data_IF_241601742536
#
_entry.id   IF_241601742536
#
_cell.length_a   1.000
_cell.length_b   1.000
_cell.length_c   1.000
_cell.angle_alpha   90.00
_cell.angle_beta   90.00
_cell.angle_gamma   90.00
#
_symmetry.space_group_name_H-M   'P 1'
#
loop_
_entity.id
_entity.type
_entity.pdbx_description
1 polymer ?
#
# COMPACT_ATOMS: atom_id res chain seq x y z
N UNK A 1 15.51 27.98 -4.86
CA UNK A 1 16.30 27.97 -3.93
C UNK A 1 16.39 26.61 -2.95
N UNK A 2 17.33 25.76 -3.22
CA UNK A 2 17.87 24.41 -2.82
C UNK A 2 18.45 24.57 -1.17
N UNK A 3 17.07 24.03 -0.65
CA UNK A 3 16.55 23.21 0.53
C UNK A 3 18.03 22.37 0.38
N UNK A 4 18.75 21.90 1.25
CA UNK A 4 19.27 20.43 1.21
C UNK A 4 18.46 19.37 1.61
N UNK A 5 18.04 18.47 0.40
CA UNK A 5 16.83 17.62 1.17
C UNK A 5 17.55 16.65 1.86
N UNK A 6 17.42 16.65 2.94
CA UNK A 6 17.93 15.15 3.94
C UNK A 6 16.94 14.36 3.60
N UNK A 7 17.52 13.30 2.53
CA UNK A 7 16.66 12.41 2.60
C UNK A 7 15.86 11.97 3.45
N UNK A 8 14.61 11.86 3.49
CA UNK A 8 13.60 10.83 4.28
C UNK A 8 13.78 9.32 4.67
N UNK A 9 14.34 9.05 5.34
CA UNK A 9 14.39 7.84 5.97
C UNK A 9 13.67 7.41 7.13
N UNK A 10 12.78 5.72 7.23
CA UNK A 10 12.10 5.78 8.22
C UNK A 10 12.81 4.84 9.06
N UNK A 11 12.76 4.57 10.39
CA UNK A 11 13.27 4.02 11.18
C UNK A 11 12.30 2.99 11.72
N UNK A 12 11.99 1.80 10.89
CA UNK A 12 11.38 0.72 11.54
C UNK A 12 12.13 -0.76 11.09
N UNK A 13 11.99 -1.96 11.72
CA UNK A 13 11.77 -3.19 11.79
C UNK A 13 11.24 -3.63 10.41
N UNK A 14 11.96 -3.40 9.23
CA UNK A 14 11.40 -4.32 8.00
C UNK A 14 11.54 -5.14 7.66
N UNK A 15 10.81 -5.82 7.46
CA UNK A 15 11.30 -7.34 6.63
C UNK A 15 10.77 -7.15 5.13
N UNK A 16 11.41 -7.46 4.10
CA UNK A 16 10.94 -7.13 2.88
C UNK A 16 11.10 -8.70 2.04
N UNK A 17 9.87 -9.14 1.68
CA UNK A 17 9.65 -10.82 1.08
C UNK A 17 9.84 -10.30 -0.32
N UNK A 18 10.82 -10.74 -1.15
CA UNK A 18 10.82 -10.77 -2.78
C UNK A 18 10.27 -12.16 -3.16
N UNK A 19 10.01 -11.24 -4.51
CA UNK A 19 9.44 -11.96 -5.74
C UNK A 19 10.31 -12.82 -6.09
N UNK A 20 9.84 -13.79 -7.25
CA UNK A 20 11.65 -14.90 -7.89
C UNK A 20 12.31 -13.64 -8.40
N UNK A 21 11.76 -12.74 -9.10
CA UNK A 21 12.19 -11.84 -9.97
C UNK A 21 13.22 -11.20 -8.96
N UNK A 22 12.53 -10.37 -8.02
CA UNK A 22 13.11 -9.47 -6.94
C UNK A 22 14.52 -10.26 -6.40
N UNK A 23 14.17 -11.93 -6.01
CA UNK A 23 15.31 -12.49 -5.51
C UNK A 23 16.50 -13.06 -6.67
N UNK A 24 16.33 -13.13 -7.61
CA UNK A 24 17.14 -13.31 -9.14
C UNK A 24 17.83 -12.08 -9.02
N UNK A 25 17.35 -10.99 -9.15
CA UNK A 25 18.11 -9.82 -9.05
C UNK A 25 18.99 -9.08 -7.73
N UNK A 26 18.72 -9.33 -6.51
CA UNK A 26 19.73 -9.44 -5.36
C UNK A 26 20.54 -10.44 -5.45
N UNK A 27 20.36 -11.69 -6.01
CA UNK A 27 21.48 -12.75 -6.35
C UNK A 27 22.59 -12.57 -7.43
N UNK A 28 22.48 -12.04 -8.20
CA UNK A 28 23.07 -11.47 -9.40
C UNK A 28 24.22 -10.30 -9.05
N UNK A 29 23.59 -9.24 -8.26
CA UNK A 29 24.11 -8.12 -7.65
C UNK A 29 25.03 -8.54 -6.30
N UNK A 30 25.06 -9.76 -5.97
CA UNK A 30 25.87 -10.25 -4.87
C UNK A 30 25.75 -10.23 -3.61
N UNK A 31 23.74 -9.69 -3.16
CA UNK A 31 23.54 -9.62 -1.60
C UNK A 31 22.48 -11.13 -1.61
N UNK A 32 22.86 -11.04 -0.37
CA UNK A 32 22.86 -12.19 0.55
C UNK A 32 21.46 -12.10 0.73
N UNK A 33 20.52 -13.11 0.40
CA UNK A 33 19.25 -13.19 0.94
C UNK A 33 19.21 -13.80 2.69
N UNK A 34 18.45 -13.15 3.34
CA UNK A 34 18.00 -14.26 4.37
C UNK A 34 16.83 -14.94 4.14
N UNK A 35 16.63 -16.11 4.80
CA UNK A 35 15.52 -16.91 5.20
C UNK A 35 15.37 -16.83 6.76
N UNK A 36 13.37 -16.21 6.01
CA UNK A 36 12.67 -15.68 7.01
C UNK A 36 11.57 -16.90 7.29
N UNK A 37 11.66 -17.49 8.45
CA UNK A 37 10.38 -18.43 9.23
C UNK A 37 9.41 -16.97 10.05
N UNK A 38 8.54 -17.12 8.67
CA UNK A 38 7.05 -15.82 8.53
C UNK A 38 6.01 -17.00 9.83
N UNK A 39 5.13 -15.82 10.14
CA UNK A 39 4.29 -16.75 11.00
C UNK A 39 3.46 -17.55 10.12
N UNK A 40 4.02 -17.76 8.90
CA UNK A 40 3.01 -19.23 7.95
C UNK A 40 3.74 -20.33 8.23
N UNK A 41 4.64 -20.23 8.54
CA UNK A 41 5.95 -21.14 9.11
C UNK A 41 6.58 -21.30 7.04
N UNK A 42 6.04 -20.54 6.15
CA UNK A 42 6.68 -20.01 5.18
C UNK A 42 7.98 -19.79 5.18
N UNK A 43 9.05 -20.63 4.66
CA UNK A 43 10.75 -19.94 4.49
C UNK A 43 10.28 -19.08 3.24
N UNK A 44 10.08 -17.83 3.20
CA UNK A 44 10.60 -17.00 2.56
C UNK A 44 11.83 -16.57 2.50
N UNK A 45 12.27 -15.56 1.35
CA UNK A 45 13.79 -15.09 1.01
C UNK A 45 13.57 -13.63 1.18
N UNK A 46 14.30 -13.07 1.78
CA UNK A 46 14.52 -11.22 1.79
C UNK A 46 15.25 -10.95 2.48
N UNK A 47 15.22 -9.83 2.74
CA UNK A 47 16.04 -8.61 3.39
C UNK A 47 15.60 -8.13 4.77
N UNK A 48 16.10 -7.78 5.41
CA UNK A 48 15.70 -6.78 6.92
C UNK A 48 16.34 -5.80 7.07
N UNK A 49 15.46 -4.78 7.15
CA UNK A 49 16.40 -3.04 7.31
C UNK A 49 15.56 -2.59 8.71
N UNK A 50 16.41 -2.27 8.99
CA UNK A 50 16.10 -1.04 10.26
C UNK A 50 16.31 0.06 9.99
N UNK A 51 16.35 1.03 9.02
CA UNK A 51 16.81 2.05 8.18
C UNK A 51 16.35 2.13 6.64
N UNK A 52 15.60 2.78 5.98
CA UNK A 52 15.42 2.92 4.77
C UNK A 52 14.93 3.94 3.71
N UNK A 53 14.98 4.43 2.78
CA UNK A 53 14.61 5.24 2.31
C UNK A 53 12.54 4.94 1.89
N UNK A 54 11.46 5.20 1.96
CA UNK A 54 10.56 4.99 0.85
C UNK A 54 10.56 4.74 -0.15
N UNK A 55 11.37 5.45 -0.65
CA UNK A 55 11.96 5.79 -2.22
C UNK A 55 12.36 4.37 -2.65
N UNK A 56 12.65 4.05 -2.06
CA UNK A 56 13.78 2.77 -2.37
C UNK A 56 12.97 1.38 -2.45
N UNK A 57 11.76 1.24 -0.66
CA UNK A 57 10.64 0.56 -0.93
C UNK A 57 9.90 0.63 -1.95
N UNK A 58 9.15 2.05 -2.37
CA UNK A 58 8.52 2.10 -3.64
C UNK A 58 8.68 1.50 -4.77
N UNK A 59 9.98 2.12 -5.37
CA UNK A 59 10.83 1.63 -6.39
C UNK A 59 10.92 0.07 -6.62
N UNK A 60 11.54 -0.65 -5.68
CA UNK A 60 10.78 -2.48 -5.66
C UNK A 60 9.88 -2.60 -5.79
N UNK A 61 8.82 -2.28 -4.91
CA UNK A 61 7.19 -2.68 -5.33
C UNK A 61 7.11 -1.82 -7.09
N UNK A 62 7.71 -0.81 -7.59
CA UNK A 62 6.88 -0.75 -9.20
C UNK A 62 7.57 -1.43 -9.62
N UNK A 63 8.71 -2.35 -9.30
CA UNK A 63 9.57 -3.54 -10.33
C UNK A 63 9.30 -4.81 -9.67
N UNK A 64 8.00 -5.02 -9.06
CA UNK A 64 7.63 -6.10 -8.65
C UNK A 64 8.95 -6.70 -8.14
N UNK A 65 9.91 -6.41 -7.68
CA UNK A 65 10.83 -7.29 -6.36
C UNK A 65 9.97 -7.38 -5.12
N UNK A 66 9.29 -6.98 -4.56
CA UNK A 66 8.29 -7.51 -3.43
C UNK A 66 7.10 -8.08 -3.63
N UNK A 67 7.14 -9.48 -2.61
CA UNK A 67 5.81 -10.03 -2.57
C UNK A 67 4.61 -9.51 -1.44
N UNK A 68 5.64 -9.30 -0.38
CA UNK A 68 5.21 -8.72 1.14
C UNK A 68 6.25 -8.41 2.10
N UNK A 69 5.90 -7.30 2.86
CA UNK A 69 6.77 -6.49 3.79
C UNK A 69 5.93 -6.90 5.29
N UNK A 70 6.67 -7.01 6.44
CA UNK A 70 6.18 -7.51 7.74
C UNK A 70 7.22 -6.18 8.26
N UNK A 71 6.43 -5.82 9.23
CA UNK A 71 6.78 -5.26 10.34
C UNK A 71 6.57 -6.14 12.10
N UNK A 72 7.29 -5.99 13.18
CA UNK A 72 7.02 -6.82 14.19
C UNK A 72 7.38 -5.92 15.76
N UNK A 73 6.96 -5.12 16.15
CA UNK A 73 7.06 -4.73 17.63
C UNK A 73 6.21 -4.87 18.96
N UNK A 74 6.91 -4.78 20.23
CA UNK A 74 5.96 -4.62 21.42
C UNK A 74 5.24 -3.15 21.59
N UNK A 75 5.59 -2.49 21.28
CA UNK A 75 5.37 -0.70 21.14
C UNK A 75 5.05 -0.27 19.71
N UNK A 76 4.30 0.19 19.21
CA UNK A 76 3.80 0.98 17.65
C UNK A 76 3.92 2.72 17.74
N UNK A 77 3.39 3.12 19.10
CA UNK A 77 3.12 4.76 19.25
C UNK A 77 4.31 5.70 19.43
N UNK A 78 5.30 4.70 19.63
CA UNK A 78 6.26 5.37 19.08
C UNK A 78 7.07 5.49 18.07
N UNK A 79 6.25 4.48 17.06
CA UNK A 79 6.93 5.10 15.77
C UNK A 79 5.40 5.18 14.43
N UNK A 80 4.42 5.67 15.33
CA UNK A 80 3.11 6.53 14.62
C UNK A 80 3.36 6.71 13.22
N UNK A 81 4.02 8.01 13.27
CA UNK A 81 4.21 8.66 11.57
C UNK A 81 4.95 7.44 10.71
N UNK A 82 5.36 6.48 11.12
CA UNK A 82 7.13 5.76 10.32
C UNK A 82 5.91 4.66 9.85
N UNK A 83 4.57 4.05 10.57
CA UNK A 83 4.03 3.15 10.10
C UNK A 83 2.87 3.62 8.73
N UNK A 84 2.42 4.78 9.66
CA UNK A 84 1.67 5.66 8.30
C UNK A 84 2.34 5.46 7.44
N UNK A 85 3.27 6.18 7.23
CA UNK A 85 4.24 6.76 6.28
C UNK A 85 4.83 5.27 5.37
N UNK A 86 4.81 4.11 5.75
CA UNK A 86 4.86 3.02 5.13
C UNK A 86 3.63 2.54 4.60
N UNK A 87 2.60 2.96 5.28
CA UNK A 87 1.08 2.05 4.60
C UNK A 87 0.98 3.01 3.34
N UNK A 88 0.97 4.46 3.35
CA UNK A 88 0.76 5.46 2.43
C UNK A 88 1.70 4.49 1.28
N UNK A 89 3.40 4.74 1.23
CA UNK A 89 3.92 4.12 0.37
C UNK A 89 3.47 2.88 -0.19
N UNK A 90 3.35 1.56 0.55
CA UNK A 90 2.71 0.53 -0.04
C UNK A 90 1.71 0.58 -0.78
N UNK A 91 0.38 1.76 -0.27
CA UNK A 91 -0.58 2.18 -1.49
C UNK A 91 -0.36 3.00 -2.27
N UNK A 92 0.37 4.04 -2.34
CA UNK A 92 0.85 5.12 -3.59
C UNK A 92 0.95 4.10 -4.87
N UNK A 93 2.18 3.06 -4.47
CA UNK A 93 3.00 2.20 -5.05
C UNK A 93 1.88 1.24 -6.15
N UNK A 94 1.00 0.92 -5.45
CA UNK A 94 -0.13 0.00 -6.19
C UNK A 94 -0.59 0.57 -7.23
N UNK A 95 -0.99 2.02 -6.72
CA UNK A 95 -1.96 3.06 -7.57
C UNK A 95 -1.16 3.90 -8.92
N UNK A 96 0.27 3.98 -8.24
CA UNK A 96 1.31 4.33 -9.73
C UNK A 96 1.24 2.84 -10.24
N UNK A 97 1.45 1.95 -10.66
CA UNK A 97 1.34 0.53 -11.32
C UNK A 97 -0.22 0.59 -12.01
N UNK A 98 -0.83 0.42 -10.90
CA UNK A 98 -2.70 0.30 -11.62
C UNK A 98 -2.78 1.51 -12.57
N UNK A 99 -2.64 3.08 -12.24
CA UNK A 99 -2.46 4.33 -13.22
C UNK A 99 -1.38 3.72 -14.29
N UNK A 100 -0.77 3.42 -14.37
CA UNK A 100 0.65 3.17 -15.74
C UNK A 100 -0.42 2.29 -16.40
N UNK A 101 -0.75 0.96 -15.90
CA UNK A 101 -1.27 0.01 -17.10
C UNK A 101 -2.80 0.52 -17.24
N UNK A 102 -3.78 1.62 -16.57
CA UNK A 102 -5.13 2.06 -17.19
C UNK A 102 -4.50 2.88 -18.35
N UNK A 103 -3.48 3.92 -18.27
CA UNK A 103 -3.12 4.47 -19.35
C UNK A 103 -2.76 3.92 -20.26
N UNK A 104 -1.90 3.17 -20.39
CA UNK A 104 -1.72 1.67 -21.56
C UNK A 104 -3.02 1.25 -22.35
N UNK A 105 -4.09 0.81 -21.50
CA UNK A 105 -5.35 0.37 -21.71
C UNK A 105 -5.76 1.28 -22.86
N UNK A 106 -6.08 2.28 -22.05
CA UNK A 106 -7.01 3.46 -22.71
C UNK A 106 -6.56 3.93 -23.59
N UNK A 107 -4.66 4.17 -23.87
CA UNK A 107 -3.61 4.72 -25.18
C UNK A 107 -4.38 3.67 -26.07
N UNK A 108 -3.92 2.47 -26.09
CA UNK A 108 -4.15 1.70 -27.50
C UNK A 108 -5.23 1.82 -28.04
N UNK A 109 -6.45 2.23 -27.21
CA UNK A 109 -8.24 2.21 -27.59
C UNK A 109 -8.22 3.53 -28.34
N UNK A 110 -7.24 4.88 -28.41
CA UNK A 110 -7.68 5.87 -29.19
C UNK A 110 -7.82 6.00 -30.21
N UNK A 111 -8.10 6.60 -30.85
CA UNK A 111 -8.54 6.59 -32.98
C UNK A 111 -7.19 6.44 -33.39
N UNK A 112 -6.10 7.41 -32.90
CA UNK A 112 -5.08 8.01 -33.90
C UNK A 112 -4.18 6.15 -33.62
N UNK A 113 -4.48 5.38 -32.32
CA UNK A 113 -3.55 4.39 -32.39
C UNK A 113 -4.18 3.38 -33.10
N UNK A 114 -5.29 2.97 -33.61
CA UNK A 114 -6.35 1.91 -34.13
C UNK A 114 -6.15 2.44 -35.26
N UNK A 115 -5.82 3.73 -36.21
CA UNK A 115 -5.56 3.98 -37.25
C UNK A 115 -4.70 3.40 -37.53
N UNK A 116 -3.42 3.76 -36.71
CA UNK A 116 -2.13 3.07 -36.93
C UNK A 116 -1.97 1.94 -36.77
N UNK A 117 -2.60 1.30 -36.43
CA UNK A 117 -2.96 -0.61 -36.55
C UNK A 117 -3.21 -1.00 -37.64
N UNK A 118 -4.11 -0.39 -38.52
CA UNK A 118 -4.61 -0.67 -39.69
C UNK A 118 -4.09 -0.40 -40.67
N UNK A 119 -3.38 0.73 -40.95
CA UNK A 119 -1.74 1.06 -41.47
C UNK A 119 -1.18 0.66 -42.12
N UNK A 120 -0.78 -0.44 -40.52
CA UNK A 120 0.54 -1.15 -39.98
C UNK A 120 0.35 -2.46 -39.62
N UNK A 121 -0.33 -3.77 -40.18
CA UNK A 121 -0.57 -4.38 -39.64
C UNK A 121 0.91 -5.68 -38.85
N UNK A 122 1.86 -5.25 -39.40
CA UNK A 122 3.21 -6.01 -39.43
C UNK A 122 3.68 -5.52 -37.70
N UNK A 123 2.99 -4.48 -37.55
CA UNK A 123 3.62 -3.87 -36.19
C UNK A 123 2.72 -3.12 -35.59
N UNK A 124 1.48 -3.93 -34.57
CA UNK A 124 0.47 -3.56 -33.75
C UNK A 124 0.78 -2.81 -32.81
N UNK A 125 0.07 -2.02 -31.83
CA UNK A 125 0.03 -1.30 -31.03
C UNK A 125 -1.12 -1.89 -30.47
N UNK A 126 -0.72 -3.03 -29.46
CA UNK A 126 -2.13 -3.44 -28.72
C UNK A 126 -1.48 -4.47 -27.30
N UNK A 127 -2.33 -4.90 -26.93
CA UNK A 127 -2.15 -5.82 -25.33
C UNK A 127 -1.21 -6.30 -24.91
N UNK A 128 -0.47 -7.16 -26.53
CA UNK A 128 0.38 -8.20 -26.08
C UNK A 128 1.72 -7.32 -26.91
N UNK A 129 2.03 -6.25 -27.45
CA UNK A 129 3.25 -5.59 -27.82
C UNK A 129 4.05 -5.11 -26.88
N UNK A 130 5.11 -6.04 -26.76
CA UNK A 130 6.14 -5.80 -26.06
C UNK A 130 7.53 -5.19 -26.38
N UNK A 131 8.36 -4.18 -25.60
CA UNK A 131 9.36 -3.88 -25.78
C UNK A 131 10.19 -3.61 -24.98
N UNK A 132 11.46 -4.40 -25.28
CA UNK A 132 12.65 -3.97 -24.16
C UNK A 132 12.61 -2.48 -23.38
N UNK A 133 13.00 -2.21 -22.10
CA UNK A 133 13.46 -1.00 -21.54
C UNK A 133 14.53 -0.49 -22.61
N UNK A 134 15.96 -1.36 -22.67
CA UNK A 134 16.71 -0.56 -23.09
C UNK A 134 16.13 -0.20 -24.81
N UNK A 135 15.19 -0.29 -25.85
CA UNK A 135 14.76 -0.25 -26.81
C UNK A 135 13.81 1.34 -25.96
N UNK A 136 13.29 1.15 -25.69
CA UNK A 136 12.18 2.47 -25.40
C UNK A 136 13.23 3.49 -24.77
N UNK A 137 14.03 3.50 -24.11
CA UNK A 137 15.34 4.51 -23.35
C UNK A 137 15.65 5.22 -24.94
N UNK A 138 16.13 4.11 -25.69
CA UNK A 138 16.53 4.60 -26.88
C UNK A 138 15.82 5.22 -27.80
N UNK A 139 14.51 5.12 -28.01
CA UNK A 139 13.79 5.81 -29.08
C UNK A 139 13.49 7.27 -28.08
N UNK A 140 13.09 7.54 -26.91
CA UNK A 140 12.79 8.14 -25.96
C UNK A 140 14.15 9.62 -25.64
N UNK A 141 15.38 8.82 -25.72
CA UNK A 141 16.46 9.33 -25.62
C UNK A 141 16.82 11.20 -25.85
N UNK A 142 15.68 11.41 -26.66
CA UNK A 142 16.06 12.86 -27.71
C UNK A 142 14.67 13.18 -27.89
N UNK A 143 13.80 12.81 -27.19
CA UNK A 143 12.09 13.61 -27.32
C UNK A 143 12.12 13.93 -25.84
N UNK A 144 12.85 14.04 -25.00
CA UNK A 144 12.60 15.52 -23.71
C UNK A 144 11.91 16.62 -23.64
N UNK A 145 11.86 17.31 -24.64
CA UNK A 145 11.34 19.01 -24.99
C UNK A 145 10.31 18.20 -24.98
N UNK A 146 9.56 17.35 -26.23
CA UNK A 146 8.31 16.78 -26.61
C UNK A 146 7.12 16.39 -25.49
N UNK A 147 8.13 15.00 -24.50
CA UNK A 147 7.87 15.27 -23.24
C UNK A 147 7.03 15.99 -22.60
N UNK A 148 7.77 16.95 -21.91
CA UNK A 148 7.84 17.97 -21.36
C UNK A 148 6.50 19.01 -21.57
N UNK A 149 7.01 19.13 -22.72
CA UNK A 149 5.53 19.73 -23.40
C UNK A 149 4.22 19.49 -23.30
N UNK A 150 4.31 17.95 -23.64
CA UNK A 150 3.07 17.22 -23.82
C UNK A 150 2.39 17.27 -22.22
N UNK A 151 3.33 16.71 -21.66
CA UNK A 151 3.11 16.76 -20.09
C UNK A 151 2.53 18.03 -19.62
N UNK A 152 3.04 19.07 -19.61
CA UNK A 152 2.53 20.57 -19.74
C UNK A 152 1.14 20.60 -20.49
N UNK A 153 0.45 20.13 -21.71
CA UNK A 153 -0.74 20.18 -21.88
C UNK A 153 -1.94 19.08 -21.52
N UNK A 154 -1.03 18.03 -21.01
CA UNK A 154 -2.36 17.22 -20.10
C UNK A 154 -2.22 17.60 -19.02
N UNK A 155 -1.51 18.90 -18.04
CA UNK A 155 -1.38 18.71 -16.69
C UNK A 155 -2.20 20.03 -16.47
N UNK A 156 -1.86 21.07 -17.14
CA UNK A 156 -2.14 22.97 -17.44
C UNK A 156 -4.08 23.04 -16.85
N UNK A 157 -4.95 22.21 -17.62
CA UNK A 157 -6.38 21.97 -17.71
C UNK A 157 -6.82 21.36 -16.02
N UNK A 158 -6.32 20.65 -15.67
CA UNK A 158 -6.08 19.98 -14.50
C UNK A 158 -6.02 21.03 -13.47
N UNK A 159 -4.54 21.55 -13.56
CA UNK A 159 -3.83 22.59 -12.53
C UNK A 159 -4.94 23.85 -12.31
N UNK A 160 -5.33 24.18 -13.65
CA UNK A 160 -6.37 25.58 -13.95
C UNK A 160 -7.86 24.98 -13.02
N UNK A 161 -8.21 23.37 -13.04
CA UNK A 161 -9.32 23.31 -12.42
C UNK A 161 -8.97 22.97 -10.87
N UNK A 162 -7.72 22.90 -10.40
CA UNK A 162 -7.90 22.54 -8.65
C UNK A 162 -7.50 24.06 -8.83
N UNK A 163 -6.95 24.99 -8.83
CA UNK A 163 -6.59 26.17 -8.54
C UNK A 163 -7.97 26.78 -8.61
N UNK A 164 -8.67 27.10 -9.27
CA UNK A 164 -10.32 27.60 -9.26
C UNK A 164 -11.17 26.90 -8.55
N UNK A 165 -11.16 25.68 -8.44
CA UNK A 165 -11.76 25.68 -6.82
C UNK A 165 -12.30 26.19 -5.73
N UNK A 166 -13.07 26.77 -5.70
CA UNK A 166 -13.64 27.32 -3.97
C UNK A 166 -13.41 26.27 -2.70
N UNK A 167 -13.75 25.05 -3.07
CA UNK A 167 -14.16 23.67 -2.07
C UNK A 167 -12.52 23.25 -1.32
N UNK A 168 -11.64 23.83 -2.12
CA UNK A 168 -10.51 23.24 -1.85
C UNK A 168 -9.71 24.71 -0.66
N UNK A 169 -9.16 23.70 0.16
CA UNK A 169 -8.28 24.90 0.93
C UNK A 169 -6.73 25.04 0.02
N UNK A 170 -5.64 26.12 0.43
CA UNK A 170 -4.27 26.25 -0.44
C UNK A 170 -3.68 25.09 -0.23
N UNK A 171 -3.62 24.48 1.20
CA UNK A 171 -2.98 23.06 1.13
C UNK A 171 -3.58 22.20 0.31
N UNK A 172 -4.63 22.20 0.56
CA UNK A 172 -5.26 20.40 -0.68
C UNK A 172 -5.00 21.08 -1.72
N UNK A 173 -5.11 22.36 -2.58
CA UNK A 173 -4.57 22.85 -4.10
C UNK A 173 -3.33 21.84 -4.14
N UNK A 174 -2.02 22.45 -3.28
CA UNK A 174 -0.46 21.64 -3.13
C UNK A 174 -0.49 20.44 -3.55
N UNK A 175 -1.38 19.90 -2.04
CA UNK A 175 -1.57 18.57 -2.47
C UNK A 175 -1.68 18.11 -3.65
N UNK A 176 -2.72 18.38 -4.49
CA UNK A 176 -3.24 17.88 -6.00
C UNK A 176 -2.40 17.88 -6.90
N UNK A 177 -1.62 19.29 -6.86
CA UNK A 177 -0.82 19.78 -7.85
C UNK A 177 0.28 18.72 -7.58
N UNK A 178 1.29 18.68 -6.85
CA UNK A 178 1.65 17.55 -6.12
C UNK A 178 1.81 16.06 -6.31
N UNK A 179 0.53 15.53 -6.33
CA UNK A 179 -0.05 14.43 -6.82
C UNK A 179 -0.50 14.26 -8.22
N UNK A 180 -0.75 14.94 -9.13
CA UNK A 180 -0.70 14.76 -9.88
C UNK A 180 0.36 14.93 -11.11
N UNK A 181 1.18 15.55 -10.22
CA UNK A 181 2.62 15.47 -11.06
C UNK A 181 3.89 14.35 -10.98
N UNK A 182 2.93 13.70 -9.49
CA UNK A 182 3.81 12.48 -9.38
C UNK A 182 2.95 11.00 -9.92
N UNK A 183 1.89 11.14 -9.90
CA UNK A 183 1.52 10.20 -11.49
C UNK A 183 2.12 10.08 -12.48
N UNK A 184 2.12 11.59 -13.30
CA UNK A 184 2.79 11.43 -14.39
C UNK A 184 4.39 11.20 -14.66
N UNK A 185 4.59 11.33 -13.84
CA UNK A 185 6.24 11.05 -13.68
C UNK A 185 6.81 9.78 -13.27
N UNK A 186 5.40 8.87 -12.82
CA UNK A 186 5.50 7.51 -12.67
C UNK A 186 5.26 6.96 -13.80
N UNK A 187 4.50 7.42 -14.45
CA UNK A 187 4.33 6.74 -16.43
C UNK A 187 5.46 6.28 -16.81
N UNK A 188 5.17 4.83 -17.12
CA UNK A 188 6.04 4.06 -17.74
C UNK A 188 6.48 4.38 -18.90
N UNK A 189 7.86 3.83 -19.26
CA UNK A 189 8.50 4.38 -20.74
C UNK A 189 7.84 4.19 -21.99
N UNK A 190 6.78 3.05 -21.37
CA UNK A 190 6.06 2.42 -23.06
C UNK A 190 4.58 3.05 -23.20
N UNK A 191 4.12 3.95 -22.11
CA UNK A 191 3.26 4.91 -22.49
C UNK A 191 3.74 6.16 -23.13
N UNK A 192 4.94 6.40 -22.49
CA UNK A 192 5.72 7.65 -23.13
C UNK A 192 5.91 7.61 -24.17
N UNK A 193 6.51 6.75 -24.91
CA UNK A 193 6.33 5.87 -26.54
C UNK A 193 5.36 6.32 -27.28
N UNK A 194 3.99 5.70 -26.78
CA UNK A 194 2.75 5.75 -27.61
C UNK A 194 2.72 7.32 -27.34
N UNK A 195 2.44 8.26 -26.44
CA UNK A 195 1.80 9.54 -26.26
C UNK A 195 3.26 9.96 -27.14
N UNK A 196 4.37 10.12 -27.41
CA UNK A 196 5.01 10.58 -28.26
C UNK A 196 5.02 10.12 -29.55
N UNK A 197 4.88 9.16 -29.78
CA UNK A 197 4.68 8.80 -31.32
C UNK A 197 3.13 9.46 -31.44
N UNK A 198 2.43 9.25 -31.17
CA UNK A 198 1.02 9.89 -31.45
C UNK A 198 0.54 11.87 -31.06
N UNK A 199 1.58 12.50 -30.57
CA UNK A 199 1.01 13.84 -30.31
C UNK A 199 0.92 14.74 -31.21
N UNK A 200 1.47 14.29 -32.36
CA UNK A 200 0.90 15.15 -33.37
C UNK A 200 -0.12 14.95 -34.45
N UNK A 201 -0.58 13.27 -34.32
CA UNK A 201 -1.60 12.81 -35.32
C UNK A 201 -2.57 13.09 -34.66
N UNK A 202 -3.37 13.73 -36.00
CA UNK A 202 -5.29 13.55 -35.76
C UNK A 202 -5.99 12.66 -34.37
N UNK A 203 -6.39 13.11 -33.51
CA UNK A 203 -6.75 12.21 -32.65
C UNK A 203 -6.17 12.25 -31.27
N UNK A 204 -4.77 12.84 -31.42
CA UNK A 204 -4.05 12.89 -29.43
C UNK A 204 -4.57 13.62 -29.08
N UNK A 205 -5.69 14.68 -29.16
CA UNK A 205 -6.32 15.19 -27.92
C UNK A 205 -7.25 14.27 -27.40
N UNK A 206 -7.68 13.38 -28.25
CA UNK A 206 -8.29 12.30 -27.06
C UNK A 206 -7.46 11.47 -26.17
N UNK A 207 -5.99 10.78 -26.71
CA UNK A 207 -5.22 10.73 -25.69
C UNK A 207 -4.99 11.51 -24.66
N UNK A 208 -5.10 12.64 -24.70
CA UNK A 208 -4.93 13.56 -23.44
C UNK A 208 -6.04 13.96 -22.30
N UNK A 209 -7.32 13.71 -23.20
CA UNK A 209 -8.72 13.34 -22.36
C UNK A 209 -8.40 12.30 -21.63
N UNK A 210 -8.27 11.21 -22.44
CA UNK A 210 -8.23 9.76 -21.66
C UNK A 210 -7.06 9.83 -20.06
N UNK A 211 -5.86 10.14 -20.42
CA UNK A 211 -4.80 10.80 -19.43
C UNK A 211 -5.64 11.40 -18.41
N UNK A 212 -6.09 12.51 -18.69
CA UNK A 212 -6.65 13.30 -17.59
C UNK A 212 -7.54 13.26 -16.62
N UNK A 213 -8.86 12.31 -17.35
CA UNK A 213 -9.97 11.68 -16.58
C UNK A 213 -9.18 10.50 -15.93
N UNK A 214 -8.30 9.82 -16.52
CA UNK A 214 -7.53 8.71 -15.76
C UNK A 214 -7.05 9.51 -14.11
N UNK A 215 -6.29 10.16 -14.70
CA UNK A 215 -5.33 10.97 -13.63
C UNK A 215 -6.45 11.75 -12.53
N UNK A 216 -7.71 11.94 -12.88
CA UNK A 216 -8.69 12.67 -11.89
C UNK A 216 -8.98 11.27 -10.70
N UNK A 217 -9.60 10.51 -11.74
CA UNK A 217 -9.87 9.51 -10.89
C UNK A 217 -8.82 8.37 -10.08
N UNK A 218 -7.41 8.56 -10.36
CA UNK A 218 -6.05 8.25 -9.48
C UNK A 218 -5.79 8.87 -8.17
N UNK A 219 -6.31 10.55 -8.93
CA UNK A 219 -6.24 11.72 -7.71
C UNK A 219 -7.35 11.03 -6.66
N UNK A 220 -8.91 11.09 -6.65
CA UNK A 220 -9.70 10.77 -5.88
C UNK A 220 -9.35 9.62 -5.41
N UNK A 221 -8.57 8.05 -5.78
CA UNK A 221 -8.20 6.80 -5.67
C UNK A 221 -7.17 7.08 -3.97
N UNK A 222 -6.66 8.48 -4.05
CA UNK A 222 -5.32 8.33 -4.03
C UNK A 222 -5.93 8.96 -1.84
N UNK A 223 -6.92 9.02 -1.80
CA UNK A 223 -7.74 9.66 -0.80
C UNK A 223 -7.68 8.02 0.08
N UNK A 224 -8.05 7.05 -0.16
CA UNK A 224 -8.11 5.88 0.50
C UNK A 224 -6.59 5.45 1.54
N UNK A 225 -5.19 6.08 0.44
CA UNK A 225 -4.39 5.83 1.14
C UNK A 225 -3.77 5.97 2.42
N UNK A 226 -4.64 7.27 2.72
CA UNK A 226 -4.61 8.13 4.39
C UNK A 226 -5.77 7.04 4.98
N UNK A 227 -6.93 7.17 4.84
CA UNK A 227 -8.06 6.14 5.61
C UNK A 227 -7.28 4.71 5.99
N UNK A 228 -6.90 4.28 4.94
CA UNK A 228 -5.72 2.83 5.13
C UNK A 228 -5.06 2.97 6.37
N UNK A 229 -4.14 3.86 5.98
CA UNK A 229 -3.01 3.58 7.08
C UNK A 229 -3.20 4.37 8.43
N UNK A 230 -4.32 5.26 8.72
CA UNK A 230 -4.81 5.49 10.13
C UNK A 230 -5.39 4.12 10.30
N UNK A 231 -6.36 3.54 9.59
CA UNK A 231 -6.66 2.20 10.14
C UNK A 231 -5.37 1.28 10.65
N UNK A 232 -4.81 0.90 9.88
CA UNK A 232 -3.48 0.13 10.22
C UNK A 232 -3.12 0.52 11.76
N UNK A 233 -2.74 1.50 11.79
CA UNK A 233 -2.64 2.10 13.03
C UNK A 233 -3.28 2.14 13.82
N UNK A 234 -4.32 1.99 13.82
CA UNK A 234 -4.91 2.15 15.24
C UNK A 234 -5.63 0.50 15.27
N UNK A 235 -5.61 -0.53 14.32
CA UNK A 235 -5.46 -1.52 14.62
C UNK A 235 -4.34 -2.21 15.12
N UNK A 236 -3.13 -1.48 15.00
CA UNK A 236 -1.68 -1.86 15.83
C UNK A 236 -1.94 -1.27 17.12
N UNK A 237 -2.67 -0.16 17.44
CA UNK A 237 -2.07 0.72 18.77
C UNK A 237 -3.63 0.07 19.81
N UNK A 238 -4.74 -0.64 19.08
CA UNK A 238 -5.57 -1.67 19.46
C UNK A 238 -4.53 -2.84 20.62
N UNK A 239 -4.12 -3.63 19.56
CA UNK A 239 -3.67 -4.80 19.87
C UNK A 239 -2.59 -4.95 20.64
N UNK A 240 -1.28 -3.37 21.02
CA UNK A 240 -0.30 -3.19 21.34
C UNK A 240 -1.21 -2.72 23.19
N UNK A 241 -2.20 -1.66 23.00
CA UNK A 241 -2.83 -1.70 24.54
C UNK A 241 -3.44 -3.02 25.20
N UNK A 242 -3.95 -4.01 24.26
CA UNK A 242 -4.55 -5.34 24.56
C UNK A 242 -3.16 -6.01 25.45
N UNK A 243 -2.07 -6.41 24.63
CA UNK A 243 -0.90 -6.66 25.02
C UNK A 243 -0.11 -5.90 26.67
N UNK A 244 -0.25 -4.68 27.03
CA UNK A 244 0.22 -3.53 27.57
C UNK A 244 -1.19 -3.96 29.03
N UNK A 245 -1.90 -3.85 28.66
CA UNK A 245 -3.43 -4.35 29.76
C UNK A 245 -2.72 -5.62 30.46
N UNK A 246 -2.75 -6.57 29.89
CA UNK A 246 -2.34 -7.68 29.97
C UNK A 246 -1.22 -7.73 30.77
N UNK A 247 0.09 -7.47 30.78
CA UNK A 247 0.88 -7.69 31.46
C UNK A 247 0.89 -6.26 32.49
N UNK A 248 0.51 -5.55 32.32
CA UNK A 248 0.08 -4.68 33.77
C UNK A 248 -0.63 -5.49 34.61
N UNK A 249 -1.55 -6.22 34.23
CA UNK A 249 -2.33 -7.32 35.36
C UNK A 249 -1.22 -8.29 35.77
N UNK A 250 -0.54 -8.57 34.97
CA UNK A 250 0.65 -9.48 35.83
C UNK A 250 1.64 -9.23 36.87
N UNK A 251 2.28 -7.76 36.55
CA UNK A 251 3.33 -6.48 36.92
C UNK A 251 2.86 -6.67 37.97
N UNK A 252 1.30 -5.81 38.32
CA UNK A 252 0.68 -4.95 39.29
C UNK A 252 -0.25 -5.52 40.02
N UNK A 253 -0.17 -7.04 40.07
CA UNK A 253 -1.30 -7.57 40.69
C UNK A 253 -2.43 -7.05 41.75
N UNK A 254 -1.82 -5.89 42.20
CA UNK A 254 -2.58 -5.25 43.67
C UNK A 254 -2.91 -3.83 43.36
N UNK A 255 -3.20 -3.35 42.00
CA UNK A 255 -3.89 -2.05 41.45
C UNK A 255 -4.98 -2.53 41.15
N UNK A 256 -6.19 -2.08 41.38
CA UNK A 256 -7.50 -1.88 41.30
C UNK A 256 -7.42 -1.01 40.04
N UNK A 257 -6.92 0.36 39.61
CA UNK A 257 -7.03 0.69 38.09
C UNK A 257 -6.19 0.72 37.30
N UNK A 258 -5.62 -0.48 37.03
CA UNK A 258 -4.46 -0.98 35.97
C UNK A 258 -5.05 0.42 34.71
N UNK A 259 -5.93 0.48 34.23
CA UNK A 259 -6.44 1.05 33.49
C UNK A 259 -5.46 2.68 33.18
N UNK A 260 -5.82 3.50 34.47
CA UNK A 260 -5.05 5.00 35.08
C UNK A 260 -3.61 4.55 34.89
N UNK A 261 -3.03 3.32 35.51
CA UNK A 261 -1.83 3.24 35.52
C UNK A 261 -0.49 3.02 34.29
N UNK A 262 -1.36 3.10 33.08
CA UNK A 262 -0.87 2.61 32.06
C UNK A 262 -0.57 3.57 30.82
N UNK A 263 -0.79 5.22 31.53
CA UNK A 263 -0.79 6.26 31.01
C UNK A 263 0.00 7.04 31.90
N UNK A 264 0.79 6.40 32.91
CA UNK A 264 2.31 7.08 33.57
C UNK A 264 3.17 6.00 32.74
N UNK A 265 3.76 7.44 32.26
CA UNK A 265 5.14 7.11 31.17
C UNK A 265 5.50 6.44 31.53
N UNK A 266 6.41 6.36 32.81
CA UNK A 266 7.37 5.51 33.41
C UNK A 266 7.23 4.15 33.76
N UNK A 267 5.51 3.85 34.38
CA UNK A 267 5.07 2.65 34.01
C UNK A 267 4.94 2.24 32.95
N UNK A 268 4.88 2.64 31.81
CA UNK A 268 4.41 2.27 30.63
C UNK A 268 5.44 1.59 29.89
N UNK A 269 6.54 2.16 30.43
CA UNK A 269 8.03 2.13 29.74
C UNK A 269 8.49 0.99 30.26
N UNK A 270 8.66 0.60 31.66
CA UNK A 270 8.20 -0.57 32.74
C UNK A 270 7.91 -2.10 31.72
N UNK A 271 6.67 -1.73 31.58
CA UNK A 271 5.52 -2.72 30.99
C UNK A 271 5.95 -2.78 29.46
N UNK A 272 6.73 -1.90 28.42
CA UNK A 272 7.04 -2.14 26.93
C UNK A 272 8.41 -3.26 27.53
N UNK A 273 9.36 -2.52 28.37
CA UNK A 273 10.25 -3.41 28.16
C UNK A 273 10.37 -4.63 28.64
N UNK A 274 9.39 -4.77 29.55
CA UNK A 274 9.04 -6.46 29.80
C UNK A 274 8.15 -7.22 28.61
N UNK A 275 7.30 -6.52 28.12
CA UNK A 275 7.11 -7.36 26.62
C UNK A 275 7.94 -7.55 25.60
N UNK A 276 9.21 -7.05 25.71
CA UNK A 276 9.93 -7.02 24.77
C UNK A 276 10.91 -8.49 25.47
N UNK A 277 11.31 -7.78 26.46
CA UNK A 277 11.90 -9.22 27.84
C UNK A 277 11.04 -10.60 27.14
N UNK A 278 10.10 -10.85 27.33
CA UNK A 278 9.05 -11.64 27.06
C UNK A 278 8.95 -12.36 25.22
N UNK A 279 9.63 -11.06 24.39
CA UNK A 279 8.96 -11.30 23.06
C UNK A 279 7.71 -11.93 22.46
N UNK A 280 6.83 -10.36 23.24
CA UNK A 280 5.66 -9.95 23.34
C UNK A 280 5.09 -8.88 21.92
N UNK A 281 4.96 -9.41 20.77
CA UNK A 281 5.00 -8.54 19.79
C UNK A 281 3.72 -8.51 18.76
N UNK A 282 3.78 -7.52 18.47
CA UNK A 282 2.39 -7.33 17.17
C UNK A 282 3.07 -7.15 16.05
N UNK A 283 2.91 -7.48 15.14
CA UNK A 283 2.54 -7.97 13.63
C UNK A 283 1.81 -7.54 13.18
N UNK A 284 2.62 -6.56 12.09
CA UNK A 284 2.08 -6.04 10.69
C UNK A 284 2.04 -6.47 8.98
N UNK A 285 1.43 -7.02 8.18
CA UNK A 285 2.25 -7.93 7.15
C UNK A 285 1.24 -6.71 6.31
N UNK A 286 1.86 -6.55 4.82
CA UNK A 286 1.41 -6.06 3.69
C UNK A 286 1.72 -6.97 2.60
N UNK A 287 0.80 -7.83 2.31
CA UNK A 287 0.82 -8.69 1.13
C UNK A 287 0.33 -8.39 -0.41
N UNK A 288 1.07 -8.08 -1.28
CA UNK A 288 0.88 -7.41 -2.10
C UNK A 288 0.89 -8.38 -3.89
N UNK A 289 -0.75 -8.48 -4.05
CA UNK A 289 -0.39 -9.07 -5.32
C UNK A 289 -0.11 -8.97 -6.80
N UNK A 290 0.15 -9.85 -7.59
CA UNK A 290 0.37 -8.90 -9.30
C UNK A 290 1.89 -9.38 -9.50
N UNK A 291 2.04 -10.12 -8.99
CA UNK A 291 3.77 -10.57 -9.65
C UNK A 291 3.76 -11.26 -10.92
N UNK A 292 4.76 -11.46 -11.85
CA UNK A 292 5.08 -12.33 -13.41
C UNK A 292 3.99 -12.97 -13.61
N UNK A 293 3.63 -13.43 -12.99
CA UNK A 293 2.91 -15.08 -12.68
C UNK A 293 1.51 -15.26 -12.49
N UNK A 294 1.14 -13.97 -11.93
CA UNK A 294 -0.10 -13.73 -11.22
C UNK A 294 -1.36 -13.30 -12.30
N UNK A 295 -1.93 -14.22 -13.07
CA UNK A 295 -3.16 -13.88 -13.64
C UNK A 295 -3.98 -13.19 -12.42
N UNK A 296 -5.11 -12.53 -13.05
CA UNK A 296 -6.07 -12.03 -11.84
C UNK A 296 -5.96 -11.55 -10.65
N UNK A 297 -4.60 -11.45 -10.12
CA UNK A 297 -4.55 -11.20 -8.87
C UNK A 297 -4.02 -9.16 -8.80
N UNK A 298 -3.35 -8.39 -10.12
CA UNK A 298 -3.45 -7.28 -9.85
C UNK A 298 -4.32 -6.48 -9.21
N UNK A 299 -3.48 -5.59 -8.54
CA UNK A 299 -4.00 -4.96 -7.84
C UNK A 299 -4.51 -5.02 -6.22
N UNK A 300 -4.43 -5.95 -5.83
CA UNK A 300 -4.38 -7.08 -4.53
C UNK A 300 -3.94 -6.00 -3.75
N UNK A 301 -4.45 -5.93 -2.60
CA UNK A 301 -3.48 -5.48 -1.05
C UNK A 301 -4.45 -6.22 -0.05
N UNK A 302 -3.23 -7.27 0.61
CA UNK A 302 -4.04 -7.75 1.84
C UNK A 302 -3.20 -7.17 3.07
N UNK A 303 -3.34 -6.83 4.19
CA UNK A 303 -3.19 -6.19 5.49
C UNK A 303 -3.71 -6.62 6.67
N UNK A 304 -2.33 -7.81 7.28
CA UNK A 304 -2.66 -8.73 8.39
C UNK A 304 -2.50 -8.14 9.66
N UNK A 305 -2.86 -7.95 10.19
CA UNK A 305 -2.35 -7.79 12.08
C UNK A 305 -2.37 -8.69 12.82
N UNK A 306 -1.63 -9.10 13.34
CA UNK A 306 -1.93 -10.32 14.72
C UNK A 306 -0.71 -10.31 16.09
N UNK A 307 -0.95 -11.01 16.77
CA UNK A 307 -0.29 -10.86 17.99
C UNK A 307 0.37 -12.15 18.45
N UNK A 308 0.79 -12.84 17.44
CA UNK A 308 1.77 -14.63 18.46
C UNK A 308 2.19 -14.97 16.67
N UNK A 309 3.31 -15.46 17.13
CA UNK A 309 4.06 -15.54 15.80
C UNK A 309 4.05 -17.46 15.52
N UNK A 310 4.20 -17.80 16.30
CA UNK A 310 4.05 -19.96 16.34
C UNK A 310 2.45 -20.45 16.07
N UNK A 311 1.29 -19.26 15.97
CA UNK A 311 -0.01 -19.78 15.55
C UNK A 311 -1.00 -20.01 14.57
N UNK A 312 -0.22 -18.67 13.64
CA UNK A 312 -0.98 -18.59 12.37
C UNK A 312 -0.65 -19.60 11.63
N UNK A 313 -0.44 -20.63 11.45
CA UNK A 313 -0.86 -21.85 10.36
C UNK A 313 -1.54 -22.63 10.74
N UNK A 314 -1.99 -22.74 11.51
CA UNK A 314 -3.32 -23.45 11.91
C UNK A 314 -4.85 -22.39 11.40
N UNK A 315 -4.56 -21.24 11.94
CA UNK A 315 -5.56 -19.73 11.11
C UNK A 315 -5.49 -19.87 9.76
N UNK A 316 -4.09 -19.43 8.96
CA UNK A 316 -4.33 -19.70 7.22
C UNK A 316 -5.25 -20.64 6.84
N UNK A 317 -4.77 -21.92 7.28
CA UNK A 317 -5.46 -22.95 6.70
C UNK A 317 -7.04 -22.88 7.03
N UNK A 318 -7.08 -22.47 7.99
CA UNK A 318 -8.73 -22.08 8.66
C UNK A 318 -9.49 -21.15 7.80
N UNK A 319 -8.54 -20.29 8.17
CA UNK A 319 -9.12 -18.35 6.99
C UNK A 319 -9.31 -19.36 5.57
N UNK A 320 -8.55 -19.79 4.70
CA UNK A 320 -8.56 -20.02 3.00
C UNK A 320 -9.53 -21.26 3.52
N UNK A 321 -9.76 -22.12 4.23
CA UNK A 321 -10.64 -22.85 4.10
C UNK A 321 -12.38 -22.14 4.50
N UNK A 322 -12.62 -21.37 5.26
CA UNK A 322 -13.63 -20.84 5.89
C UNK A 322 -13.55 -19.64 4.50
N UNK A 323 -12.97 -19.40 3.32
CA UNK A 323 -13.35 -18.07 2.44
C UNK A 323 -14.23 -19.42 1.03
N UNK A 324 -13.65 -20.61 1.34
CA UNK A 324 -14.54 -21.71 0.66
C UNK A 324 -15.51 -22.20 1.22
N UNK A 325 -15.56 -22.36 2.49
CA UNK A 325 -16.42 -22.62 2.97
C UNK A 325 -17.81 -21.69 2.94
N UNK A 326 -19.46 -21.59 2.71
CA UNK A 326 -20.11 -20.32 2.95
C UNK A 326 -20.83 -20.14 4.59
N UNK A 327 -19.70 -20.35 5.49
CA UNK A 327 -19.62 -20.65 6.98
C UNK A 327 -19.11 -18.90 7.29
N UNK A 328 -20.25 -18.78 8.05
CA UNK A 328 -20.65 -17.07 8.83
C UNK A 328 -19.37 -16.36 9.23
N UNK A 329 -18.78 -15.75 8.13
CA UNK A 329 -17.30 -14.43 8.34
C UNK A 329 -18.04 -13.59 9.25
N UNK A 330 -17.11 -12.79 10.46
CA UNK A 330 -17.56 -12.47 11.42
C UNK A 330 -16.33 -11.42 10.75
N UNK A 331 -17.22 -10.10 10.50
CA UNK A 331 -16.72 -8.94 10.56
C UNK A 331 -16.01 -7.71 11.34
N UNK A 332 -15.40 -6.82 11.41
CA UNK A 332 -14.68 -6.46 12.10
C UNK A 332 -15.03 -5.30 12.94
N UNK A 333 -16.43 -5.01 11.99
CA UNK A 333 -17.65 -4.62 12.80
C UNK A 333 -18.28 -5.46 13.66
N UNK A 334 -18.80 -6.53 13.35
CA UNK A 334 -19.16 -7.76 14.41
C UNK A 334 -18.55 -7.80 15.76
N UNK A 335 -17.21 -7.63 15.18
CA UNK A 335 -16.06 -7.90 16.03
C UNK A 335 -16.42 -6.96 17.30
N UNK A 336 -16.27 -5.49 16.91
CA UNK A 336 -16.18 -4.25 17.88
C UNK A 336 -17.94 -4.27 17.83
N UNK A 337 -18.62 -4.42 17.77
CA UNK A 337 -20.31 -4.68 18.67
C UNK A 337 -20.11 -5.75 19.55
N UNK A 338 -19.29 -6.55 19.54
CA UNK A 338 -19.21 -7.74 20.58
C UNK A 338 -18.29 -7.54 21.78
N UNK A 339 -17.62 -6.51 21.77
CA UNK A 339 -16.55 -6.04 22.86
C UNK A 339 -17.64 -5.40 24.05
N UNK A 340 -17.55 -5.83 25.21
CA UNK A 340 -18.25 -5.08 26.17
C UNK A 340 -18.16 -3.72 26.27
N UNK A 341 -18.85 -2.90 26.80
CA UNK A 341 -19.04 -1.68 27.08
C UNK A 341 -18.36 -0.73 27.60
N UNK A 342 -17.73 0.49 27.37
CA UNK A 342 -16.47 0.67 28.41
C UNK A 342 -15.25 0.79 27.95
N UNK A 343 -14.86 0.07 26.53
CA UNK A 343 -13.42 -0.46 26.36
C UNK A 343 -13.08 0.97 25.61
N UNK A 344 -12.54 2.01 26.00
CA UNK A 344 -12.20 3.18 25.26
C UNK A 344 -11.29 2.45 23.90
N UNK A 345 -11.47 3.42 22.65
CA UNK A 345 -10.94 2.73 21.53
C UNK A 345 -11.95 2.04 20.47
N UNK A 346 -12.81 1.22 21.11
CA UNK A 346 -14.02 0.71 20.09
C UNK A 346 -14.97 1.35 19.50
N UNK A 347 -15.21 2.85 19.59
CA UNK A 347 -15.98 3.50 18.75
C UNK A 347 -15.20 4.28 17.88
N UNK A 348 -13.91 4.52 18.25
CA UNK A 348 -13.45 5.24 16.87
C UNK A 348 -13.13 4.43 15.93
N UNK A 349 -11.80 2.76 16.04
CA UNK A 349 -11.70 1.90 15.18
C UNK A 349 -13.18 1.79 14.78
N UNK A 350 -14.53 1.57 14.89
CA UNK A 350 -15.80 1.40 14.38
C UNK A 350 -15.89 2.42 13.13
N UNK A 351 -15.69 3.84 13.58
CA UNK A 351 -15.61 4.53 12.88
C UNK A 351 -14.58 5.04 11.66
N UNK A 352 -13.41 5.16 11.82
CA UNK A 352 -12.68 4.70 10.95
C UNK A 352 -12.95 3.61 9.78
N UNK A 353 -13.23 2.62 10.07
CA UNK A 353 -13.80 1.60 9.14
C UNK A 353 -14.97 1.66 8.97
N UNK A 354 -15.77 2.31 9.30
CA UNK A 354 -16.98 3.30 8.07
C UNK A 354 -16.43 4.44 7.20
N UNK A 355 -15.63 4.97 7.52
CA UNK A 355 -14.68 6.30 6.11
C UNK A 355 -14.49 5.43 5.33
N UNK A 356 -13.31 4.60 5.93
CA UNK A 356 -12.62 3.52 4.84
C UNK A 356 -13.85 2.67 4.38
N UNK A 357 -14.61 2.41 4.51
CA UNK A 357 -15.60 1.35 3.35
C UNK A 357 -16.26 2.32 2.92
N UNK A 358 -16.91 3.51 2.90
CA UNK A 358 -17.60 4.83 2.38
C UNK A 358 -16.49 5.19 1.31
N UNK A 359 -15.20 5.93 1.52
CA UNK A 359 -13.89 6.06 0.96
C UNK A 359 -13.63 5.19 -0.54
N UNK A 360 -13.79 3.66 0.19
CA UNK A 360 -13.56 2.54 -1.15
C UNK A 360 -14.70 2.60 -2.10
N UNK A 361 -15.80 2.59 -1.50
CA UNK A 361 -16.96 2.79 -2.20
C UNK A 361 -17.09 3.59 -3.31
N UNK A 362 -16.56 4.87 -2.55
CA UNK A 362 -16.76 6.17 -4.01
C UNK A 362 -15.86 5.64 -4.88
N UNK A 363 -14.09 5.40 -4.53
CA UNK A 363 -13.77 4.96 -5.78
C UNK A 363 -13.70 3.71 -6.44
N UNK A 364 -14.45 2.89 -6.28
CA UNK A 364 -14.74 1.79 -6.68
C UNK A 364 -13.29 0.52 -6.44
N UNK A 365 -12.82 1.03 -4.87
CA UNK A 365 -12.37 0.00 -4.47
C UNK A 365 -12.75 -1.02 -3.49
N UNK A 366 -12.72 -2.81 -3.83
CA UNK A 366 -13.45 -3.13 -3.24
C UNK A 366 -12.38 -3.69 -1.85
N UNK A 367 -13.08 -3.49 -0.76
CA UNK A 367 -12.70 -3.68 0.43
C UNK A 367 -13.52 -4.94 1.20
N UNK A 368 -12.95 -6.18 2.14
CA UNK A 368 -13.20 -6.68 3.03
C UNK A 368 -12.41 -6.40 4.16
N UNK A 369 -13.32 -7.01 5.49
CA UNK A 369 -12.20 -6.77 6.50
C UNK A 369 -12.75 -8.34 6.97
N UNK A 370 -11.95 -8.88 7.98
CA UNK A 370 -12.13 -9.92 8.36
C UNK A 370 -11.22 -10.33 9.63
N UNK A 371 -11.83 -10.92 10.88
CA UNK A 371 -11.54 -11.26 12.25
C UNK A 371 -11.81 -12.46 12.70
N UNK A 372 -10.71 -13.15 12.90
CA UNK A 372 -11.01 -14.35 13.17
C UNK A 372 -10.09 -14.46 14.74
N UNK A 373 -10.49 -14.77 15.48
CA UNK A 373 -10.04 -15.27 17.38
C UNK A 373 -10.23 -16.55 17.43
N UNK A 374 -8.76 -16.82 17.62
CA UNK A 374 -8.73 -18.47 18.41
C UNK A 374 -8.56 -18.27 19.93
N UNK A 375 -9.26 -18.72 20.83
CA UNK A 375 -9.63 -18.41 21.94
C UNK A 375 -8.97 -19.90 22.85
N UNK A 376 -8.49 -20.93 22.45
CA UNK A 376 -7.22 -21.29 22.78
C UNK A 376 -6.10 -21.17 22.74
N UNK A 377 -5.72 -20.07 21.80
CA UNK A 377 -4.21 -19.66 21.62
C UNK A 377 -4.60 -18.03 22.27
N UNK A 378 -5.56 -17.92 22.37
CA UNK A 378 -5.70 -15.97 22.92
C UNK A 378 -5.14 -15.28 21.55
N UNK A 379 -5.16 -15.82 20.28
CA UNK A 379 -4.74 -15.38 18.75
C UNK A 379 -5.76 -14.63 17.92
N UNK A 380 -5.76 -13.06 17.79
CA UNK A 380 -6.81 -12.44 17.46
C UNK A 380 -6.03 -12.10 15.74
N UNK A 381 -6.55 -12.62 14.56
CA UNK A 381 -6.19 -12.18 13.26
C UNK A 381 -7.31 -11.29 12.66
N UNK A 382 -6.77 -9.87 12.38
CA UNK A 382 -7.77 -9.01 11.22
C UNK A 382 -6.79 -9.07 10.14
N UNK A 383 -7.49 -9.31 9.26
CA UNK A 383 -7.04 -9.37 7.61
C UNK A 383 -8.30 -8.26 7.02
N UNK A 384 -7.58 -6.84 6.68
CA UNK A 384 -7.78 -5.95 5.83
C UNK A 384 -7.81 -6.27 4.04
N UNK A 385 -8.65 -6.63 3.11
CA UNK A 385 -8.50 -6.94 1.69
C UNK A 385 -8.57 -5.78 0.90
N UNK A 386 -8.09 -5.37 0.13
CA UNK A 386 -8.13 -4.40 -0.63
C UNK A 386 -8.09 -5.37 -1.93
N UNK A 387 -8.70 -4.17 -3.50
CA UNK A 387 -8.77 -4.47 -4.76
C UNK A 387 -9.01 -3.48 -5.41
N UNK A 388 -7.47 -2.45 -6.05
CA UNK A 388 -7.51 -1.19 -6.29
C UNK A 388 -8.17 -1.11 -7.91
#
# INVERSE_FOLDING_TARGET
MSASDKKFIIELPLKVILTEDGASNFISHNKKLMRFRLADNVDEYGISLNKFSPQSIQSMILLDYISKIEISMSEFVSSRQEVMDLSKVVVYSLLYKQFDRDVYAALIQCECVRKHNRANPSHLIDEKTKMSERQLRSILQNKETIIQQTRRSILDPIWKAIMTNPDYSDEEKNIYLLMSEKFMNRLGLMNWYIITLFHKADGANEMFIAIRNLLSSYMEKSKVAEYISVMVMELALNNENTNIRKEARNMYQDVEDIDSLIFDPEVRAKIVAELQRNHELVFISWKLGGGSSSIGKQGKLSITLYNKDDEFQEVKENIDNAKSSNTAKKTLIDFYRELPDGQEGTDLGLYYLSYLDDACKKVNVKFESLVNQFSASELTVITLNFNF
#
